data_IF_773520324824
#
_entry.id   IF_773520324824
#
_cell.length_a   1.000
_cell.length_b   1.000
_cell.length_c   1.000
_cell.angle_alpha   90.00
_cell.angle_beta   90.00
_cell.angle_gamma   90.00
#
_symmetry.space_group_name_H-M   'P 1'
#
loop_
_entity.id
_entity.type
_entity.pdbx_description
1 polymer ?
#
# COMPACT_ATOMS: atom_id res chain seq x y z
N UNK A 1 -19.06 -24.23 -8.18
CA UNK A 1 -18.37 -24.16 -9.98
C UNK A 1 -19.11 -23.07 -10.19
N UNK A 2 -20.02 -22.71 -11.13
CA UNK A 2 -20.61 -21.77 -11.03
C UNK A 2 -20.32 -20.05 -10.57
N UNK A 3 -19.95 -19.80 -9.00
CA UNK A 3 -19.38 -18.82 -8.98
C UNK A 3 -17.81 -18.41 -9.41
N UNK A 4 -17.13 -19.53 -9.83
CA UNK A 4 -15.82 -19.63 -10.09
C UNK A 4 -15.68 -19.06 -11.71
N UNK A 5 -16.78 -19.81 -12.36
CA UNK A 5 -16.80 -19.74 -13.78
C UNK A 5 -17.41 -17.85 -14.04
N UNK A 6 -18.46 -17.06 -12.72
CA UNK A 6 -18.81 -16.01 -13.21
C UNK A 6 -17.23 -14.71 -12.96
N UNK A 7 -16.85 -15.04 -11.43
CA UNK A 7 -15.42 -14.47 -11.71
C UNK A 7 -14.46 -14.37 -12.16
N UNK A 8 -14.36 -15.16 -13.01
CA UNK A 8 -13.43 -15.64 -13.98
C UNK A 8 -13.72 -14.95 -15.15
N UNK A 9 -14.85 -14.96 -15.94
CA UNK A 9 -15.71 -14.12 -16.51
C UNK A 9 -15.53 -12.27 -16.49
N UNK A 10 -15.94 -11.86 -15.28
CA UNK A 10 -15.70 -10.69 -14.86
C UNK A 10 -13.99 -10.24 -14.74
N UNK A 11 -13.27 -11.28 -14.77
CA UNK A 11 -11.88 -11.19 -14.47
C UNK A 11 -11.27 -10.79 -15.79
N UNK A 12 -11.65 -11.49 -16.65
CA UNK A 12 -11.14 -11.75 -18.18
C UNK A 12 -12.14 -10.46 -18.92
N UNK A 13 -13.19 -10.18 -18.87
CA UNK A 13 -13.58 -8.79 -19.60
C UNK A 13 -13.07 -7.21 -18.86
N UNK A 14 -12.53 -7.40 -17.36
CA UNK A 14 -11.49 -6.42 -16.81
C UNK A 14 -9.45 -6.59 -17.39
N UNK A 15 -9.33 -7.38 -18.02
CA UNK A 15 -8.42 -7.81 -19.24
C UNK A 15 -8.55 -6.89 -20.32
N UNK A 16 -9.65 -7.57 -20.83
CA UNK A 16 -9.63 -7.08 -22.26
C UNK A 16 -9.99 -5.37 -21.61
N UNK A 17 -10.65 -4.91 -21.03
CA UNK A 17 -11.02 -3.41 -20.89
C UNK A 17 -9.74 -2.74 -20.65
N UNK A 18 -8.32 -3.29 -19.77
CA UNK A 18 -7.19 -2.90 -19.74
C UNK A 18 -6.84 -2.56 -20.73
N UNK A 19 -6.78 -3.99 -21.86
CA UNK A 19 -5.80 -4.17 -23.11
C UNK A 19 -6.63 -3.10 -24.09
N UNK A 20 -7.74 -2.65 -24.43
CA UNK A 20 -8.13 -1.72 -24.99
C UNK A 20 -7.72 -0.24 -24.68
N UNK A 21 -7.19 0.57 -23.38
CA UNK A 21 -7.03 1.70 -22.92
C UNK A 21 -5.37 1.85 -22.72
N UNK A 22 -4.56 0.63 -23.01
CA UNK A 22 -3.33 0.45 -22.97
C UNK A 22 -3.02 0.88 -24.51
N UNK A 23 -4.31 0.32 -25.76
CA UNK A 23 -3.55 0.72 -27.28
C UNK A 23 -4.44 1.92 -27.55
N UNK A 24 -5.13 2.55 -26.74
CA UNK A 24 -5.59 3.85 -26.60
C UNK A 24 -4.33 4.88 -26.44
N UNK A 25 -3.42 4.28 -25.29
CA UNK A 25 -2.42 5.38 -25.04
C UNK A 25 -1.40 5.17 -26.38
N UNK A 26 -1.40 6.21 -27.04
CA UNK A 26 -0.31 6.56 -28.46
C UNK A 26 1.09 6.57 -27.16
N UNK A 27 1.94 6.22 -27.54
CA UNK A 27 3.60 6.59 -27.06
C UNK A 27 4.10 8.35 -27.44
N UNK A 28 3.67 8.59 -26.48
CA UNK A 28 4.49 10.02 -26.45
C UNK A 28 5.72 9.98 -26.54
N UNK A 29 6.15 10.58 -27.92
CA UNK A 29 7.48 10.32 -28.28
C UNK A 29 8.74 11.00 -26.87
N UNK A 30 9.43 10.24 -26.67
CA UNK A 30 10.80 10.68 -26.06
C UNK A 30 11.66 11.37 -26.54
N UNK A 31 11.54 12.49 -26.37
CA UNK A 31 12.70 13.65 -26.42
C UNK A 31 13.62 13.58 -25.33
N UNK A 32 14.37 13.02 -25.59
CA UNK A 32 15.77 13.10 -24.65
C UNK A 32 16.58 14.71 -23.94
N UNK A 33 16.06 15.45 -23.04
CA UNK A 33 16.67 16.30 -22.52
C UNK A 33 17.65 15.90 -21.41
N UNK A 34 18.97 16.34 -21.51
CA UNK A 34 19.77 16.31 -20.26
C UNK A 34 19.32 16.99 -19.47
N UNK A 35 19.34 16.91 -17.90
CA UNK A 35 19.39 17.35 -16.48
C UNK A 35 20.85 18.32 -16.32
N UNK A 36 20.33 19.47 -16.40
CA UNK A 36 21.46 20.35 -16.32
C UNK A 36 20.88 21.15 -14.88
N UNK A 37 20.98 20.42 -13.85
CA UNK A 37 20.77 21.23 -12.02
C UNK A 37 21.73 22.69 -12.31
N UNK A 38 20.61 23.79 -12.06
CA UNK A 38 21.73 24.96 -11.71
C UNK A 38 20.67 25.39 -10.61
N UNK A 39 20.69 25.58 -9.56
CA UNK A 39 19.96 26.10 -8.10
C UNK A 39 19.56 27.17 -8.76
N UNK A 40 17.79 27.45 -7.61
CA UNK A 40 16.83 28.63 -7.83
C UNK A 40 17.71 30.00 -6.93
N UNK A 41 17.45 30.87 -7.45
CA UNK A 41 17.81 32.48 -6.97
C UNK A 41 16.49 32.87 -6.35
N UNK A 42 17.20 33.61 -4.99
CA UNK A 42 15.96 33.65 -3.99
C UNK A 42 15.14 35.03 -4.86
N UNK A 43 14.02 35.27 -5.13
CA UNK A 43 13.20 36.29 -5.68
C UNK A 43 12.25 36.77 -4.34
N UNK A 44 13.40 37.80 -3.89
CA UNK A 44 12.13 38.82 -3.33
C UNK A 44 11.34 39.63 -3.98
N UNK A 45 10.23 39.63 -3.35
CA UNK A 45 8.72 40.18 -3.98
C UNK A 45 8.69 41.75 -3.48
N UNK A 46 9.11 41.93 -4.67
CA UNK A 46 9.06 43.49 -4.94
C UNK A 46 7.75 44.42 -5.81
N UNK A 47 6.30 44.03 -4.78
CA UNK A 47 5.56 44.47 -6.00
C UNK A 47 5.45 46.06 -6.61
N UNK A 48 5.31 45.68 -7.77
CA UNK A 48 5.41 47.32 -8.18
C UNK A 48 4.42 47.55 -8.23
N UNK A 49 3.63 48.84 -7.50
CA UNK A 49 2.91 50.12 -6.90
C UNK A 49 2.65 50.63 -8.36
N UNK A 50 1.53 50.65 -9.16
CA UNK A 50 0.78 51.38 -9.64
C UNK A 50 1.42 52.68 -10.11
N UNK A 51 1.88 53.17 -11.42
CA UNK A 51 2.76 54.38 -11.86
C UNK A 51 0.86 55.34 -11.63
N UNK A 52 1.00 56.30 -10.66
CA UNK A 52 -0.02 57.25 -10.64
C UNK A 52 0.81 58.54 -11.10
N UNK A 53 -0.66 59.25 -12.26
CA UNK A 53 0.03 59.97 -13.39
C UNK A 53 0.25 61.29 -12.81
N UNK A 54 1.34 62.29 -13.30
CA UNK A 54 1.73 63.43 -12.76
C UNK A 54 3.01 63.24 -12.83
N UNK A 55 4.08 63.01 -13.79
CA UNK A 55 5.44 63.53 -14.12
C UNK A 55 5.23 64.62 -15.15
N UNK A 56 5.98 65.76 -13.66
CA UNK A 56 6.37 67.25 -14.31
C UNK A 56 7.44 66.50 -15.08
N UNK A 57 7.62 67.03 -16.40
CA UNK A 57 9.03 66.63 -17.26
C UNK A 57 9.96 67.41 -16.51
N UNK A 58 10.58 67.33 -15.69
CA UNK A 58 11.75 67.99 -15.34
C UNK A 58 12.44 68.38 -16.59
N UNK A 59 12.69 69.22 -17.18
CA UNK A 59 13.61 69.76 -18.21
C UNK A 59 14.84 69.69 -17.79
N UNK A 60 15.51 68.59 -18.42
CA UNK A 60 16.98 68.43 -18.34
C UNK A 60 17.43 69.99 -18.21
N UNK A 61 18.99 70.24 -17.15
CA UNK A 61 19.48 71.28 -17.64
C UNK A 61 19.96 72.26 -18.83
N UNK A 62 20.53 70.85 -19.52
CA UNK A 62 20.76 71.10 -20.77
C UNK A 62 19.21 71.37 -21.92
N UNK A 63 18.26 71.18 -21.75
CA UNK A 63 16.64 72.02 -22.12
C UNK A 63 16.88 73.05 -21.94
N UNK A 64 17.14 73.17 -20.51
CA UNK A 64 16.60 74.23 -20.39
C UNK A 64 17.93 75.30 -20.80
N UNK A 65 19.03 74.97 -21.16
CA UNK A 65 19.72 75.80 -21.62
C UNK A 65 19.71 76.11 -23.26
N UNK A 66 19.28 74.58 -23.84
CA UNK A 66 19.07 75.01 -25.29
C UNK A 66 18.11 75.62 -25.49
N UNK A 67 16.88 76.10 -24.86
CA UNK A 67 15.67 77.00 -24.80
C UNK A 67 15.84 77.97 -24.28
N UNK A 68 16.99 78.73 -24.16
CA UNK A 68 17.30 80.06 -23.51
C UNK A 68 18.17 80.23 -24.36
N UNK A 69 18.80 79.52 -25.33
CA UNK A 69 19.37 79.73 -26.41
C UNK A 69 19.22 80.28 -28.02
N UNK A 70 18.23 79.73 -27.78
CA UNK A 70 17.09 79.82 -28.51
C UNK A 70 16.20 80.85 -28.66
N UNK A 71 15.79 81.58 -27.18
CA UNK A 71 15.43 82.59 -27.28
C UNK A 71 16.39 83.44 -27.29
N UNK A 72 17.23 83.54 -26.57
CA UNK A 72 18.33 84.51 -27.14
C UNK A 72 18.65 84.59 -28.68
N UNK A 73 18.58 83.53 -29.63
CA UNK A 73 18.94 84.18 -30.96
C UNK A 73 17.47 84.53 -31.62
N UNK A 74 16.15 84.12 -31.02
CA UNK A 74 15.07 85.00 -31.53
C UNK A 74 15.19 86.26 -31.31
N UNK A 75 16.17 86.70 -29.81
CA UNK A 75 15.53 88.08 -29.53
C UNK A 75 16.72 88.96 -30.13
N UNK A 76 17.95 88.25 -30.73
CA UNK A 76 19.20 88.70 -31.40
C UNK A 76 18.66 89.06 -33.04
N UNK A 77 17.45 88.34 -33.74
CA UNK A 77 17.66 88.27 -34.80
C UNK A 77 16.06 89.29 -34.95
N UNK A 78 15.56 89.34 -33.80
CA UNK A 78 14.60 90.47 -33.60
C UNK A 78 14.94 92.06 -33.48
N UNK A 79 16.21 91.80 -33.06
CA UNK A 79 16.92 93.82 -32.75
C UNK A 79 17.59 93.75 -33.69
N UNK A 80 17.97 92.61 -34.42
CA UNK A 80 18.86 92.85 -35.97
C UNK A 80 17.93 93.37 -36.76
N UNK A 81 17.07 94.37 -37.09
CA UNK A 81 17.00 95.38 -38.01
C UNK A 81 17.55 95.07 -38.90
N UNK A 82 19.02 94.96 -38.90
CA UNK A 82 19.97 95.15 -39.57
C UNK A 82 19.65 94.66 -41.51
N UNK A 83 18.94 94.46 -41.80
CA UNK A 83 18.24 93.92 -42.65
C UNK A 83 17.66 95.49 -43.23
N UNK A 84 16.92 95.99 -42.48
CA UNK A 84 16.43 97.12 -42.91
C UNK A 84 17.13 98.51 -43.48
N UNK A 85 18.31 98.86 -42.88
CA UNK A 85 19.26 99.70 -42.87
C UNK A 85 20.19 99.23 -44.21
N UNK A 86 20.42 97.95 -44.77
CA UNK A 86 21.06 97.53 -45.36
C UNK A 86 20.46 98.03 -46.87
N UNK A 87 18.98 97.15 -46.88
CA UNK A 87 18.78 97.68 -48.36
C UNK A 87 17.81 99.06 -48.83
N UNK A 88 17.68 99.90 -47.38
CA UNK A 88 17.64 101.43 -47.87
C UNK A 88 18.66 102.03 -48.32
N UNK A 89 19.79 101.55 -48.62
CA UNK A 89 21.32 102.30 -48.76
C UNK A 89 21.30 101.84 -50.30
N UNK A 90 20.48 100.75 -50.64
CA UNK A 90 20.49 100.19 -51.91
C UNK A 90 19.36 100.68 -53.22
N UNK A 91 19.42 101.09 -53.83
CA UNK A 91 18.30 101.68 -54.65
C UNK A 91 17.28 101.10 -54.88
N UNK A 92 16.10 101.55 -55.56
CA UNK A 92 14.52 101.28 -55.25
C UNK A 92 14.55 99.90 -56.07
N UNK A 93 15.40 99.62 -57.22
CA UNK A 93 15.48 98.05 -57.59
C UNK A 93 16.15 97.03 -57.48
N UNK A 94 17.75 96.97 -56.23
CA UNK A 94 17.72 96.66 -55.78
C UNK A 94 17.07 95.84 -54.20
N UNK A 95 16.65 96.78 -53.54
CA UNK A 95 15.82 97.01 -52.63
C UNK A 95 14.68 95.99 -53.29
N UNK A 96 13.84 95.57 -54.05
CA UNK A 96 12.65 95.31 -54.57
C UNK A 96 13.75 93.89 -55.08
N UNK A 97 14.43 93.65 -55.51
CA UNK A 97 15.20 92.08 -55.70
C UNK A 97 15.48 91.52 -54.54
N UNK A 98 15.69 92.14 -52.95
CA UNK A 98 16.35 91.82 -51.88
C UNK A 98 15.35 91.31 -51.80
N UNK A 99 14.00 91.94 -51.56
CA UNK A 99 12.31 91.07 -51.10
C UNK A 99 11.59 90.19 -52.02
N UNK A 100 11.92 90.37 -53.31
CA UNK A 100 11.99 88.79 -54.08
C UNK A 100 12.33 87.64 -53.78
N UNK A 101 14.16 87.88 -53.76
CA UNK A 101 14.81 86.42 -52.82
C UNK A 101 14.14 86.31 -51.44
N UNK A 102 13.59 87.50 -51.20
CA UNK A 102 14.19 86.73 -49.64
C UNK A 102 12.06 86.12 -48.96
N UNK A 103 11.56 86.75 -50.02
CA UNK A 103 10.30 86.12 -50.01
C UNK A 103 9.94 85.12 -50.75
N UNK A 104 10.73 84.73 -52.09
CA UNK A 104 11.10 83.42 -53.03
C UNK A 104 11.94 82.22 -51.38
N UNK A 105 12.86 82.62 -50.77
CA UNK A 105 12.78 81.67 -49.79
C UNK A 105 12.55 81.59 -48.44
N UNK A 106 11.70 82.45 -48.33
CA UNK A 106 10.81 82.43 -46.81
C UNK A 106 9.34 81.40 -47.41
N UNK A 107 9.02 81.26 -49.06
CA UNK A 107 8.31 80.55 -49.84
C UNK A 107 8.48 79.28 -49.45
N UNK A 108 9.97 79.21 -49.60
CA UNK A 108 10.52 77.82 -49.74
C UNK A 108 10.62 77.21 -48.27
N UNK A 109 10.99 78.24 -47.26
CA UNK A 109 10.89 77.42 -46.09
C UNK A 109 9.78 76.73 -45.26
N UNK A 110 8.96 77.57 -46.23
CA UNK A 110 7.56 77.30 -45.48
C UNK A 110 6.76 75.94 -46.39
N UNK A 111 7.08 75.90 -47.47
CA UNK A 111 6.84 74.86 -47.88
C UNK A 111 7.68 73.56 -47.46
N UNK A 112 8.99 73.87 -47.22
CA UNK A 112 9.56 72.90 -46.16
C UNK A 112 9.08 72.22 -45.15
N UNK A 113 8.65 73.50 -44.11
CA UNK A 113 8.28 72.87 -42.93
C UNK A 113 6.67 72.34 -42.93
N UNK A 114 5.82 72.65 -44.16
CA UNK A 114 4.65 72.00 -44.59
C UNK A 114 4.97 70.58 -44.83
N UNK A 115 6.40 70.37 -45.56
CA UNK A 115 6.59 68.83 -45.64
C UNK A 115 6.59 68.32 -44.85
N UNK A 116 8.05 68.57 -43.75
CA UNK A 116 8.14 68.47 -42.76
C UNK A 116 6.84 67.89 -41.50
N UNK A 117 6.11 68.54 -41.17
CA UNK A 117 4.92 68.26 -40.50
C UNK A 117 4.26 67.17 -41.24
N UNK A 118 3.78 67.34 -42.29
CA UNK A 118 2.82 66.64 -42.83
C UNK A 118 3.70 65.00 -42.85
N UNK A 119 5.25 64.66 -43.26
CA UNK A 119 5.73 63.41 -42.59
C UNK A 119 5.67 63.49 -41.16
N UNK A 120 5.66 64.23 -40.24
CA UNK A 120 5.31 63.83 -38.49
C UNK A 120 4.11 63.70 -38.72
N UNK A 121 3.27 63.85 -39.25
CA UNK A 121 1.72 63.54 -38.67
C UNK A 121 1.45 61.96 -39.42
N UNK A 122 2.02 61.59 -40.98
CA UNK A 122 1.59 60.06 -41.08
C UNK A 122 2.83 59.39 -40.02
N UNK A 123 3.89 59.66 -39.58
CA UNK A 123 4.80 58.92 -39.18
C UNK A 123 4.06 58.71 -37.56
N UNK A 124 3.60 59.99 -36.77
CA UNK A 124 2.49 59.77 -35.55
C UNK A 124 1.46 58.96 -35.89
N UNK A 125 0.73 58.79 -36.80
CA UNK A 125 -0.55 57.87 -37.57
C UNK A 125 0.02 56.51 -37.20
N UNK A 126 0.90 56.13 -38.10
CA UNK A 126 1.91 55.17 -38.20
C UNK A 126 2.27 54.40 -36.47
N UNK A 127 2.90 55.39 -35.85
CA UNK A 127 3.46 54.44 -34.53
C UNK A 127 2.02 54.32 -33.57
N UNK A 128 0.99 55.19 -34.10
CA UNK A 128 0.33 54.97 -33.09
C UNK A 128 -0.77 53.70 -33.55
N UNK A 129 -0.98 53.33 -34.92
CA UNK A 129 -1.32 52.23 -35.20
C UNK A 129 -0.68 51.06 -34.57
N UNK A 130 0.69 51.25 -34.61
CA UNK A 130 1.73 49.67 -33.68
C UNK A 130 1.61 50.10 -32.32
N UNK A 131 1.36 50.83 -31.75
CA UNK A 131 1.09 50.73 -30.49
C UNK A 131 -0.29 50.08 -30.61
N UNK A 132 -1.16 50.40 -30.83
CA UNK A 132 -2.92 50.19 -30.53
C UNK A 132 -2.50 48.17 -30.88
N UNK A 133 -1.74 47.62 -31.83
CA UNK A 133 -1.47 46.30 -32.27
C UNK A 133 -0.59 45.94 -31.52
N UNK A 134 0.55 46.75 -30.59
CA UNK A 134 0.93 46.09 -29.85
C UNK A 134 0.40 45.72 -28.37
N UNK A 135 -0.54 46.82 -28.06
CA UNK A 135 -1.45 46.45 -26.89
C UNK A 135 -2.54 45.29 -27.19
N UNK A 136 -2.83 45.01 -28.04
CA UNK A 136 -3.49 44.14 -28.75
C UNK A 136 -2.99 42.06 -28.40
N UNK A 137 -1.75 42.56 -29.00
CA UNK A 137 -0.93 41.45 -28.58
C UNK A 137 -1.16 40.95 -27.09
N UNK A 138 -0.07 42.26 -26.44
CA UNK A 138 -0.05 41.66 -25.26
C UNK A 138 -1.16 41.70 -24.62
N UNK A 139 -2.27 41.99 -24.91
CA UNK A 139 -3.92 41.45 -24.08
C UNK A 139 -3.82 40.05 -24.29
N UNK A 140 -3.84 39.79 -25.58
CA UNK A 140 -3.65 38.14 -26.30
C UNK A 140 -2.50 37.28 -25.24
N UNK A 141 -1.87 38.04 -25.20
CA UNK A 141 -0.71 37.26 -24.58
C UNK A 141 -0.65 36.79 -23.12
N UNK A 142 -1.71 38.45 -22.35
CA UNK A 142 -1.66 38.12 -21.02
C UNK A 142 -2.46 37.06 -20.53
N UNK A 143 -4.34 36.87 -21.70
CA UNK A 143 -5.14 35.97 -21.70
C UNK A 143 -4.38 34.69 -21.71
N UNK A 144 -3.92 34.32 -22.40
CA UNK A 144 -3.26 33.35 -22.49
C UNK A 144 -2.40 32.83 -21.48
N UNK A 145 -1.59 33.57 -21.12
CA UNK A 145 -0.85 33.39 -19.72
C UNK A 145 -1.25 32.93 -18.76
N UNK A 146 -1.94 34.05 -17.99
CA UNK A 146 -3.46 33.25 -16.99
C UNK A 146 -4.37 32.02 -17.32
N UNK A 147 -4.58 31.18 -18.68
CA UNK A 147 -5.12 30.11 -19.01
C UNK A 147 -4.15 29.28 -18.62
N UNK A 148 -2.76 29.31 -19.05
CA UNK A 148 -1.73 28.05 -19.30
C UNK A 148 -0.93 28.25 -17.33
N UNK A 149 -0.99 29.27 -16.73
CA UNK A 149 -1.06 29.57 -15.21
C UNK A 149 -2.36 28.78 -14.39
N UNK A 150 -3.52 28.98 -14.76
CA UNK A 150 -4.56 27.83 -14.16
C UNK A 150 -4.74 26.49 -14.13
N UNK A 151 -4.29 26.49 -15.62
CA UNK A 151 -4.22 24.68 -16.00
C UNK A 151 -2.87 24.02 -15.56
N UNK A 152 -1.95 24.95 -15.04
CA UNK A 152 -0.96 24.23 -14.23
C UNK A 152 -0.81 24.05 -12.64
N UNK A 153 -1.89 25.39 -12.48
CA UNK A 153 -2.25 24.77 -10.82
C UNK A 153 -3.29 23.78 -10.48
N UNK A 154 -4.09 23.50 -11.94
CA UNK A 154 -5.11 22.47 -11.67
C UNK A 154 -4.42 21.04 -11.77
N UNK A 155 -3.31 20.47 -13.01
CA UNK A 155 -2.55 19.81 -12.76
C UNK A 155 -1.84 19.16 -11.63
N UNK A 156 -0.91 20.63 -11.17
CA UNK A 156 -0.37 20.14 -9.63
C UNK A 156 -1.37 19.66 -8.76
N UNK A 157 -2.65 20.28 -8.46
CA UNK A 157 -3.65 19.93 -7.39
C UNK A 157 -4.18 17.98 -7.71
N UNK A 158 -4.03 17.69 -9.23
CA UNK A 158 -4.10 16.35 -9.61
C UNK A 158 -3.10 15.20 -9.22
N UNK A 159 -1.78 15.95 -9.49
CA UNK A 159 -0.87 15.64 -9.06
C UNK A 159 -0.59 14.93 -7.76
N UNK A 160 -1.23 16.15 -6.31
CA UNK A 160 -0.87 15.79 -5.25
C UNK A 160 -1.48 15.16 -4.75
N UNK A 161 -2.95 14.89 -5.46
CA UNK A 161 -4.07 13.45 -5.04
C UNK A 161 -3.39 12.65 -5.62
N UNK A 162 -3.10 12.55 -6.68
CA UNK A 162 -2.46 11.12 -6.80
C UNK A 162 -1.29 10.89 -5.95
N UNK A 163 -0.63 11.52 -5.48
CA UNK A 163 0.70 11.35 -4.89
C UNK A 163 0.19 11.02 -3.64
N UNK A 164 -0.93 11.54 -3.13
CA UNK A 164 -1.55 11.17 -1.70
C UNK A 164 -2.20 9.56 -1.89
N UNK A 165 -2.96 9.54 -2.61
CA UNK A 165 -3.59 7.75 -2.86
C UNK A 165 -2.57 7.51 -2.84
N UNK A 166 -1.17 7.70 -4.13
CA UNK A 166 -0.58 6.30 -4.53
C UNK A 166 0.54 6.13 -2.74
N UNK A 167 0.47 7.34 -1.70
CA UNK A 167 1.54 7.00 -0.50
C UNK A 167 0.29 6.12 0.43
N UNK A 168 -1.17 5.77 0.09
CA UNK A 168 -1.65 5.33 1.15
C UNK A 168 -2.37 4.54 0.38
N UNK A 169 -2.10 4.10 -0.73
CA UNK A 169 -1.72 2.32 -1.52
C UNK A 169 -0.86 1.71 -1.07
N UNK A 170 0.67 2.27 -0.99
CA UNK A 170 1.18 2.00 -0.41
C UNK A 170 1.67 1.72 0.83
N UNK A 171 1.23 2.77 2.24
CA UNK A 171 0.69 1.88 3.30
C UNK A 171 -0.16 0.62 3.37
N UNK A 172 -1.32 0.95 2.81
CA UNK A 172 -2.19 -0.35 2.71
C UNK A 172 -1.41 -1.90 2.10
N UNK A 173 -0.61 -1.53 1.00
CA UNK A 173 0.20 -2.53 0.84
C UNK A 173 1.07 -3.16 1.79
N UNK A 174 1.68 -2.68 2.83
CA UNK A 174 2.63 -3.13 3.46
C UNK A 174 1.90 -3.78 4.57
N UNK A 175 0.93 -3.08 4.89
CA UNK A 175 -0.50 -3.40 5.78
C UNK A 175 -1.12 -4.91 6.13
N UNK A 176 -1.18 -4.82 4.60
CA UNK A 176 -1.73 -6.46 4.14
C UNK A 176 -0.28 -7.43 4.12
N UNK A 177 0.55 -7.30 3.88
CA UNK A 177 1.97 -7.69 4.29
C UNK A 177 2.04 -8.29 5.22
N UNK A 178 1.81 -7.43 6.18
CA UNK A 178 1.93 -8.02 7.29
C UNK A 178 1.05 -8.67 8.20
N UNK A 179 0.15 -8.51 8.00
CA UNK A 179 -1.59 -9.34 8.34
C UNK A 179 -1.27 -10.62 7.44
N UNK A 180 -0.35 -10.67 6.23
CA UNK A 180 -0.24 -12.04 5.17
C UNK A 180 0.84 -12.77 6.20
N UNK A 181 1.95 -12.04 6.49
CA UNK A 181 3.05 -13.06 7.24
C UNK A 181 2.51 -13.31 8.69
N UNK A 182 1.74 -12.46 9.45
CA UNK A 182 0.97 -12.91 10.67
C UNK A 182 0.26 -13.82 10.69
N UNK A 183 -0.45 -14.10 9.59
CA UNK A 183 -1.71 -15.34 9.42
C UNK A 183 -0.66 -16.58 8.84
N UNK A 184 -0.07 -15.94 8.21
CA UNK A 184 0.94 -17.34 7.64
C UNK A 184 1.87 -17.75 8.92
N UNK A 185 2.42 -17.24 9.88
CA UNK A 185 2.82 -17.80 11.11
C UNK A 185 2.39 -18.37 11.83
N UNK A 186 0.59 -17.82 12.13
CA UNK A 186 -0.44 -18.81 13.02
C UNK A 186 -0.84 -19.80 12.08
N UNK A 187 -0.82 -19.79 10.92
CA UNK A 187 -1.01 -21.33 10.50
C UNK A 187 -0.23 -22.26 10.68
N UNK A 188 1.66 -22.01 11.19
CA UNK A 188 2.27 -22.49 10.51
C UNK A 188 2.66 -23.55 12.11
N UNK A 189 2.16 -21.97 13.27
CA UNK A 189 1.88 -22.88 14.42
C UNK A 189 0.84 -23.66 14.91
N UNK A 190 0.10 -23.62 14.33
CA UNK A 190 -1.09 -24.50 14.25
C UNK A 190 -0.99 -25.93 13.65
N UNK A 191 -0.05 -25.60 12.39
CA UNK A 191 -0.06 -26.91 11.87
C UNK A 191 0.98 -27.71 12.88
N UNK A 192 1.57 -27.22 13.16
CA UNK A 192 2.71 -27.68 14.56
C UNK A 192 2.22 -28.29 15.12
N UNK A 193 1.04 -27.85 15.95
CA UNK A 193 0.36 -27.84 17.22
C UNK A 193 -0.59 -29.40 16.93
N UNK A 194 -0.88 -29.68 15.88
CA UNK A 194 -1.94 -30.44 15.51
C UNK A 194 -0.91 -31.65 15.36
N UNK A 195 0.10 -31.21 14.17
CA UNK A 195 1.14 -32.23 14.08
C UNK A 195 1.44 -32.84 15.89
N UNK A 196 1.86 -32.23 16.45
CA UNK A 196 2.39 -33.10 17.92
C UNK A 196 0.77 -34.09 18.26
N UNK A 197 -0.47 -33.15 18.63
CA UNK A 197 -1.16 -33.74 18.86
C UNK A 197 -1.53 -34.99 18.23
N UNK A 198 -1.60 -35.23 16.92
CA UNK A 198 -1.59 -36.55 16.21
C UNK A 198 -0.21 -37.59 16.85
N UNK A 199 1.24 -36.99 17.11
CA UNK A 199 1.72 -38.10 17.33
C UNK A 199 1.66 -38.35 19.11
N UNK A 200 1.08 -37.50 19.91
CA UNK A 200 0.32 -37.99 20.95
C UNK A 200 -0.76 -38.84 21.12
N UNK A 201 -1.33 -38.87 19.81
CA UNK A 201 -2.75 -39.64 19.70
C UNK A 201 -2.35 -40.99 19.41
N UNK A 202 -1.52 -40.70 18.13
CA UNK A 202 -0.67 -42.16 17.77
C UNK A 202 -0.35 -42.94 18.66
N UNK A 203 0.67 -42.79 19.78
CA UNK A 203 1.19 -42.74 21.09
C UNK A 203 0.36 -43.59 21.82
N UNK A 204 -1.03 -42.73 22.09
CA UNK A 204 -1.88 -43.46 22.94
C UNK A 204 -3.03 -44.51 22.45
N UNK A 205 -3.10 -44.47 20.75
CA UNK A 205 -3.78 -45.44 20.50
C UNK A 205 -2.40 -46.82 20.45
N UNK A 206 -1.57 -46.69 20.31
CA UNK A 206 -0.66 -47.90 20.61
C UNK A 206 -0.50 -48.46 21.78
N UNK A 207 -0.40 -47.03 22.96
CA UNK A 207 -0.85 -48.01 23.79
C UNK A 207 -1.64 -48.77 24.38
N UNK A 208 -2.93 -48.24 23.86
CA UNK A 208 -4.28 -48.91 24.22
C UNK A 208 -4.71 -50.34 23.58
N UNK A 209 -3.78 -50.48 22.31
CA UNK A 209 -3.57 -51.50 21.71
C UNK A 209 -2.93 -52.47 22.11
N UNK A 210 -2.13 -52.37 22.65
CA UNK A 210 -0.83 -53.42 23.65
C UNK A 210 -1.80 -53.78 25.33
N UNK A 211 -2.12 -52.60 25.64
CA UNK A 211 -3.15 -52.84 26.80
C UNK A 211 -4.19 -54.13 26.85
N UNK A 212 -5.29 -53.72 25.07
CA UNK A 212 -5.77 -54.62 24.85
C UNK A 212 -5.55 -56.19 24.74
N UNK A 213 -4.01 -56.09 24.08
CA UNK A 213 -3.46 -57.39 23.72
C UNK A 213 -3.10 -58.13 25.36
N UNK A 214 -2.50 -57.80 26.26
CA UNK A 214 -2.50 -57.53 27.93
C UNK A 214 -3.46 -58.25 28.19
N UNK A 215 -4.60 -57.47 28.24
CA UNK A 215 -6.11 -58.19 28.42
C UNK A 215 -6.48 -59.37 28.55
N UNK A 216 -6.50 -59.68 26.63
CA UNK A 216 -6.82 -60.75 26.25
C UNK A 216 -6.53 -62.02 27.01
N UNK A 217 -4.69 -61.87 27.17
CA UNK A 217 -3.32 -62.46 27.06
C UNK A 217 -3.99 -63.05 28.42
N UNK A 218 -4.32 -62.45 29.53
CA UNK A 218 -4.80 -62.51 31.07
C UNK A 218 -6.25 -63.06 31.34
N UNK A 219 -6.93 -62.53 30.22
CA UNK A 219 -7.93 -63.26 30.33
C UNK A 219 -8.16 -64.63 29.73
N UNK A 220 -7.17 -65.06 29.01
CA UNK A 220 -7.13 -66.77 28.38
C UNK A 220 -5.92 -67.64 29.75
N UNK A 221 -5.21 -66.69 30.53
CA UNK A 221 -4.96 -67.44 30.94
C UNK A 221 -5.34 -67.24 32.56
N UNK A 222 -6.34 -66.51 32.94
CA UNK A 222 -7.21 -66.91 33.54
C UNK A 222 -8.59 -68.57 33.11
N UNK A 223 -8.89 -68.23 32.43
CA UNK A 223 -9.86 -69.30 31.47
C UNK A 223 -8.85 -70.77 32.08
N UNK A 224 -7.74 -70.54 31.56
CA UNK A 224 -6.43 -71.81 31.87
C UNK A 224 -6.61 -72.52 33.40
N UNK A 225 -5.87 -70.99 34.45
CA UNK A 225 -6.30 -71.40 35.66
C UNK A 225 -7.31 -71.79 35.94
N UNK A 226 -8.26 -71.31 35.69
CA UNK A 226 -10.11 -72.23 36.08
C UNK A 226 -10.26 -73.30 35.79
N UNK A 227 -9.82 -73.78 34.41
CA UNK A 227 -9.85 -75.25 33.83
C UNK A 227 -9.08 -75.97 34.82
N UNK A 228 -7.42 -75.62 34.92
CA UNK A 228 -6.78 -76.13 36.06
C UNK A 228 -7.02 -76.85 37.10
N UNK A 229 -8.08 -75.77 37.80
CA UNK A 229 -8.47 -75.38 39.13
C UNK A 229 -9.69 -76.75 39.40
N UNK A 230 -10.69 -76.64 38.54
CA UNK A 230 -11.80 -77.60 38.16
C UNK A 230 -11.17 -78.52 38.01
N UNK A 231 -10.20 -79.26 37.58
CA UNK A 231 -9.67 -80.40 37.16
C UNK A 231 -8.73 -81.17 38.44
N UNK A 232 -8.12 -80.07 39.42
CA UNK A 232 -8.16 -80.28 40.60
C UNK A 232 -8.63 -80.57 41.53
N UNK A 233 -9.66 -80.19 41.41
CA UNK A 233 -10.85 -80.28 42.75
C UNK A 233 -11.61 -81.41 42.21
N UNK A 234 -11.98 -82.04 40.77
CA UNK A 234 -12.20 -83.31 40.67
C UNK A 234 -11.69 -84.14 41.29
N UNK A 235 -10.03 -84.34 40.76
CA UNK A 235 -9.13 -85.14 41.47
C UNK A 235 -8.96 -85.23 42.65
N UNK A 236 -9.26 -84.26 43.56
CA UNK A 236 -9.32 -83.97 45.13
C UNK A 236 -10.64 -85.07 45.50
N UNK A 237 -11.38 -84.68 44.89
CA UNK A 237 -12.94 -85.79 45.18
C UNK A 237 -12.66 -86.87 44.72
N UNK A 238 -12.34 -87.10 43.58
CA UNK A 238 -12.09 -88.99 43.75
C UNK A 238 -11.29 -89.49 44.32
N UNK A 239 -10.21 -89.00 45.00
CA UNK A 239 -9.22 -89.15 45.92
C UNK A 239 -10.02 -89.12 47.65
N UNK A 240 -10.95 -88.54 47.63
CA UNK A 240 -11.50 -88.35 48.96
C UNK A 240 -12.80 -89.19 49.01
N UNK A 241 -13.36 -89.70 47.58
CA UNK A 241 -14.55 -90.63 47.89
C UNK A 241 -13.62 -92.16 48.08
N UNK A 242 -12.56 -91.80 47.61
CA UNK A 242 -11.95 -93.70 47.40
C UNK A 242 -11.38 -93.98 48.81
N UNK A 243 -10.84 -92.64 49.88
CA UNK A 243 -10.99 -93.12 51.01
C UNK A 243 -11.65 -93.12 52.06
N UNK A 244 -12.72 -92.34 51.38
CA UNK A 244 -13.97 -92.64 51.96
C UNK A 244 -14.11 -94.08 52.01
N UNK A 245 -14.32 -94.81 51.21
CA UNK A 245 -14.52 -96.10 50.85
C UNK A 245 -13.66 -97.44 51.64
N UNK A 246 -12.32 -96.61 51.44
CA UNK A 246 -11.11 -97.59 52.34
C UNK A 246 -11.70 -97.80 53.82
N UNK A 247 -12.40 -96.19 54.66
CA UNK A 247 -12.35 -95.63 55.86
C UNK A 247 -13.54 -97.10 55.89
N UNK A 248 -14.84 -96.79 55.33
CA UNK A 248 -16.15 -98.03 55.69
C UNK A 248 -15.65 -99.23 55.37
N UNK A 249 -15.02 -99.62 54.68
CA UNK A 249 -14.25 -101.10 54.78
C UNK A 249 -13.19 -101.59 55.79
N UNK A 250 -12.92 -100.53 56.43
CA UNK A 250 -12.26 -100.68 57.77
C UNK A 250 -12.61 -100.97 58.94
N UNK A 251 -14.18 -99.91 58.74
CA UNK A 251 -14.77 -99.48 60.30
C UNK A 251 -16.00 -101.22 59.76
N UNK A 252 -16.30 -101.84 58.79
CA UNK A 252 -16.80 -103.12 58.64
C UNK A 252 -15.51 -104.20 59.23
N UNK A 253 -14.31 -103.89 58.47
CA UNK A 253 -13.60 -105.01 59.71
C UNK A 253 -13.53 -105.35 61.00
N UNK A 254 -13.51 -103.70 61.60
CA UNK A 254 -13.45 -103.62 62.56
C UNK A 254 -14.61 -104.34 63.14
N UNK A 255 -15.79 -103.86 62.97
CA UNK A 255 -17.18 -104.65 63.70
C UNK A 255 -17.05 -106.01 63.33
N UNK A 256 -16.57 -106.66 62.15
CA UNK A 256 -16.56 -108.32 62.25
C UNK A 256 -15.85 -108.43 63.30
N UNK A 257 -14.34 -107.71 63.66
CA UNK A 257 -13.41 -108.59 64.77
C UNK A 257 -14.17 -108.65 66.14
N UNK A 258 -15.17 -107.10 65.98
CA UNK A 258 -15.32 -107.05 67.57
C UNK A 258 -16.71 -107.81 67.79
N UNK A 259 -17.51 -108.38 66.86
CA UNK A 259 -18.39 -109.04 66.77
C UNK A 259 -17.62 -111.11 67.16
N UNK A 260 -16.36 -111.21 66.27
CA UNK A 260 -15.81 -112.62 66.49
C UNK A 260 -15.24 -112.10 68.37
N UNK A 261 -14.58 -111.21 68.79
CA UNK A 261 -14.06 -111.24 70.23
C UNK A 261 -15.49 -111.33 71.37
N UNK A 262 -16.56 -110.95 70.55
CA UNK A 262 -17.60 -111.07 71.43
C UNK A 262 -18.30 -112.85 71.58
N UNK A 263 -18.02 -113.67 70.72
CA UNK A 263 -18.13 -114.73 69.88
C UNK A 263 -17.52 -115.59 70.83
N UNK A 264 -16.33 -115.33 70.84
CA UNK A 264 -14.67 -115.93 71.43
C UNK A 264 -14.97 -115.53 72.95
N UNK A 265 -14.96 -114.47 73.45
CA UNK A 265 -15.58 -114.12 74.90
C UNK A 265 -16.46 -115.30 75.73
N UNK A 266 -17.76 -115.15 74.57
CA UNK A 266 -18.87 -115.89 75.07
C UNK A 266 -18.98 -117.44 75.12
N UNK A 267 -17.88 -118.06 74.53
CA UNK A 267 -17.12 -119.44 74.44
C UNK A 267 -16.34 -120.04 75.30
N UNK A 268 -15.38 -118.72 75.77
CA UNK A 268 -14.48 -118.93 76.86
C UNK A 268 -15.39 -119.30 78.20
N UNK A 269 -16.75 -117.97 78.41
CA UNK A 269 -17.39 -118.29 79.43
C UNK A 269 -18.17 -119.70 79.64
N UNK A 270 -18.88 -119.74 78.54
CA UNK A 270 -19.01 -121.09 78.61
C UNK A 270 -18.18 -122.88 78.88
N UNK A 271 -16.98 -122.07 78.34
CA UNK A 271 -16.31 -123.15 78.78
C UNK A 271 -15.58 -123.42 80.03
N UNK A 272 -15.63 -121.74 81.00
CA UNK A 272 -14.92 -122.00 81.98
C UNK A 272 -16.28 -122.54 83.01
N UNK A 273 -17.36 -122.15 83.10
CA UNK A 273 -18.67 -122.89 83.60
C UNK A 273 -18.80 -124.31 83.31
N UNK A 274 -18.34 -124.87 82.21
CA UNK A 274 -18.53 -126.21 81.85
C UNK A 274 -16.78 -126.92 82.95
N UNK A 275 -16.31 -126.47 82.68
CA UNK A 275 -14.90 -126.79 83.46
C UNK A 275 -15.33 -126.58 84.96
N UNK A 276 -15.80 -125.54 85.61
CA UNK A 276 -16.71 -125.49 87.01
C UNK A 276 -17.48 -126.51 87.44
N UNK A 277 -18.37 -126.64 86.34
CA UNK A 277 -19.56 -127.88 86.86
C UNK A 277 -18.83 -128.95 86.25
N UNK A 278 -17.76 -129.59 85.98
CA UNK A 278 -17.16 -130.84 86.11
C UNK A 278 -17.22 -131.69 85.09
N UNK A 279 -17.98 -130.77 83.19
CA UNK A 279 -17.88 -132.02 82.30
C UNK A 279 -17.01 -131.62 81.45
N UNK A 280 -15.64 -132.09 82.14
CA UNK A 280 -14.56 -132.78 81.68
C UNK A 280 -14.10 -133.86 80.85
N UNK A 281 -14.06 -134.18 79.72
CA UNK A 281 -13.62 -134.83 78.44
C UNK A 281 -12.58 -134.05 77.86
#
# INVERSE_FOLDING_TARGET
EKEVEERNKIIQQQQQQTQQLLQQAQPIPQESEKEQIVEPPKVEQKIPSRPQSGRKVQKTQEEVDYQKRIQQLATQLAITNADKEIVQNLGPDAELQYYKTRNAHLEQLVKQLQQDHNKTVEDYKIDKQDLHEERALREKVQKQHQILTNKLQQLQTINDQQQTTINQLKNNLENLQQQKEQTSRVAQNGASAVQLKEKQLQSVLGQNDVLKKQLGDFQQKNKQLQIDIDQKCLQVEQKLKKKEQEKEEVLLIIKKQQQLIDCLQRQKLHLQGAIQLGFTE
#
